data_IF_965075576602
#
_entry.id   IF_965075576602
#
_cell.length_a   1.000
_cell.length_b   1.000
_cell.length_c   1.000
_cell.angle_alpha   90.00
_cell.angle_beta   90.00
_cell.angle_gamma   90.00
#
_symmetry.space_group_name_H-M   'P 1'
#
loop_
_entity.id
_entity.type
_entity.pdbx_description
1 polymer ?
#
# COMPACT_ATOMS: atom_id res chain seq x y z
N UNK A 1 17.69 1.45 1.03
CA UNK A 1 16.69 0.73 -0.11
C UNK A 1 17.91 0.03 -1.11
N UNK A 2 17.77 -1.08 -1.43
CA UNK A 2 18.28 -1.80 -3.09
C UNK A 2 17.56 -1.18 -3.85
N UNK A 3 18.47 -1.02 -4.87
CA UNK A 3 17.44 -1.00 -6.35
C UNK A 3 17.12 -1.87 -6.65
N UNK A 4 15.81 -1.62 -7.42
CA UNK A 4 15.75 -2.81 -9.05
C UNK A 4 16.25 -2.63 -9.87
N UNK A 5 16.68 -4.18 -10.01
CA UNK A 5 17.57 -5.07 -11.14
C UNK A 5 16.67 -5.33 -12.29
N UNK A 6 17.23 -5.45 -12.94
CA UNK A 6 17.02 -6.09 -14.57
C UNK A 6 16.34 -7.79 -14.07
N UNK A 7 15.83 -8.34 -14.61
CA UNK A 7 15.50 -9.74 -14.28
C UNK A 7 14.53 -9.96 -13.52
N UNK A 8 14.50 -9.03 -12.32
CA UNK A 8 14.02 -8.94 -11.05
C UNK A 8 12.24 -9.31 -11.05
N UNK A 9 11.76 -9.81 -10.14
CA UNK A 9 10.41 -10.00 -9.86
C UNK A 9 10.45 -9.20 -9.27
N UNK A 10 8.78 -8.24 -9.29
CA UNK A 10 8.45 -7.32 -8.52
C UNK A 10 6.57 -7.15 -8.23
N UNK A 11 6.36 -7.03 -7.21
CA UNK A 11 4.66 -7.59 -7.18
C UNK A 11 3.90 -6.24 -7.59
N UNK A 12 2.72 -5.98 -8.17
CA UNK A 12 2.01 -4.68 -8.45
C UNK A 12 0.73 -4.51 -7.84
N UNK A 13 0.35 -3.34 -7.23
CA UNK A 13 -0.96 -3.45 -7.00
C UNK A 13 -1.15 -1.99 -7.82
N UNK A 14 -2.69 -2.05 -8.21
CA UNK A 14 -3.08 -0.88 -8.87
C UNK A 14 -4.07 -0.51 -8.39
N UNK A 15 -4.28 1.01 -8.02
CA UNK A 15 -5.19 1.58 -7.09
C UNK A 15 -6.24 2.79 -8.30
N UNK A 16 -7.01 3.08 -7.85
CA UNK A 16 -7.76 4.03 -9.39
C UNK A 16 -8.78 3.34 -10.38
N UNK A 17 -9.48 4.55 -10.69
CA UNK A 17 -10.46 3.85 -11.64
C UNK A 17 -12.24 4.31 -10.74
N UNK A 18 -12.73 4.66 -11.76
CA UNK A 18 -13.98 5.01 -11.44
C UNK A 18 -14.75 4.21 -9.84
N UNK A 19 -14.89 3.02 -10.17
CA UNK A 19 -14.78 1.97 -9.69
C UNK A 19 -14.33 1.55 -8.23
N UNK A 20 -13.31 2.41 -6.59
CA UNK A 20 -12.99 1.80 -6.03
C UNK A 20 -12.67 0.27 -5.61
N UNK A 21 -11.74 -0.48 -6.23
CA UNK A 21 -11.38 -1.84 -5.57
C UNK A 21 -11.25 -1.34 -3.95
N UNK A 22 -12.29 -2.34 -3.27
CA UNK A 22 -11.24 -2.65 -2.15
C UNK A 22 -10.73 -3.77 -1.72
N UNK A 23 -10.50 -4.48 -2.78
CA UNK A 23 -10.26 -5.44 -3.06
C UNK A 23 -8.70 -6.02 -3.31
N UNK A 24 -7.57 -6.52 -2.44
CA UNK A 24 -6.32 -6.95 -2.71
C UNK A 24 -6.37 -7.40 -4.32
N UNK A 25 -5.29 -7.01 -4.70
CA UNK A 25 -5.09 -6.48 -6.05
C UNK A 25 -3.44 -6.95 -6.68
N UNK A 26 -2.47 -7.78 -6.16
CA UNK A 26 -1.60 -8.12 -6.67
C UNK A 26 -1.05 -8.89 -7.90
N UNK A 27 -0.68 -8.67 -8.65
CA UNK A 27 -0.22 -9.12 -9.54
C UNK A 27 1.53 -9.31 -10.03
N UNK A 28 2.45 -10.38 -10.34
CA UNK A 28 2.99 -10.56 -10.45
C UNK A 28 4.03 -9.58 -11.96
N UNK A 29 5.02 -8.93 -11.95
CA UNK A 29 5.66 -8.03 -12.76
C UNK A 29 7.42 -8.82 -13.04
N UNK A 30 7.56 -8.81 -14.06
CA UNK A 30 8.84 -8.89 -14.48
C UNK A 30 9.66 -7.88 -14.90
N UNK A 31 10.82 -7.35 -14.40
CA UNK A 31 11.66 -6.17 -14.67
C UNK A 31 12.39 -5.87 -15.90
N UNK A 32 12.04 -5.32 -16.89
CA UNK A 32 12.83 -5.82 -18.29
C UNK A 32 14.05 -5.08 -18.29
N UNK A 33 13.72 -4.07 -17.70
CA UNK A 33 14.79 -2.90 -17.77
C UNK A 33 15.21 -1.93 -16.29
N UNK A 34 16.00 -2.08 -15.62
CA UNK A 34 16.51 -0.77 -14.67
C UNK A 34 17.69 0.04 -15.22
N UNK A 35 17.31 1.62 -14.50
CA UNK A 35 18.35 2.31 -14.78
C UNK A 35 18.70 2.59 -13.43
N UNK A 36 19.30 3.89 -13.35
CA UNK A 36 19.74 5.20 -11.79
C UNK A 36 18.41 5.08 -11.28
N UNK A 37 17.16 6.09 -11.74
CA UNK A 37 15.58 6.54 -11.41
C UNK A 37 15.02 5.86 -11.83
N UNK A 38 14.72 4.84 -12.65
CA UNK A 38 13.32 4.26 -12.82
C UNK A 38 13.67 2.83 -13.77
N UNK A 39 12.27 2.04 -12.89
CA UNK A 39 12.56 0.94 -13.56
C UNK A 39 11.70 0.88 -14.33
N UNK A 40 11.49 -0.12 -15.65
CA UNK A 40 10.36 -0.41 -16.65
C UNK A 40 10.09 -2.40 -16.11
N UNK A 41 8.74 -2.58 -16.25
CA UNK A 41 8.21 -3.85 -15.70
C UNK A 41 7.39 -4.39 -16.60
N UNK A 42 6.98 -5.92 -17.15
CA UNK A 42 5.48 -5.72 -17.91
C UNK A 42 5.31 -6.84 -16.83
N UNK A 43 3.85 -7.21 -16.87
CA UNK A 43 3.15 -8.38 -16.45
C UNK A 43 4.19 -9.86 -16.61
N UNK A 44 3.81 -10.67 -15.27
CA UNK A 44 4.04 -12.31 -16.48
C UNK A 44 3.58 -12.60 -17.27
N UNK A 45 4.02 -13.40 -18.33
CA UNK A 45 3.45 -13.42 -19.46
C UNK A 45 3.12 -12.79 -20.33
N UNK A 46 3.36 -11.57 -20.30
CA UNK A 46 3.25 -10.37 -21.48
C UNK A 46 4.34 -10.03 -21.96
N UNK A 47 4.71 -10.08 -23.37
CA UNK A 47 5.77 -10.21 -24.14
C UNK A 47 5.88 -8.43 -24.99
N UNK A 48 4.80 -9.08 -25.68
CA UNK A 48 4.79 -7.80 -26.58
C UNK A 48 4.21 -6.32 -26.36
N UNK A 49 4.37 -5.63 -24.81
CA UNK A 49 3.60 -4.70 -24.46
C UNK A 49 4.40 -3.89 -23.94
N UNK A 50 4.24 -2.82 -24.48
CA UNK A 50 5.11 -1.38 -24.13
C UNK A 50 5.55 -1.94 -22.65
N UNK A 51 6.62 -1.12 -21.76
CA UNK A 51 6.79 -2.05 -20.22
C UNK A 51 5.86 -0.42 -19.45
N UNK A 52 5.28 -0.61 -18.56
CA UNK A 52 5.30 0.51 -17.53
C UNK A 52 6.64 0.58 -16.65
N UNK A 53 6.96 2.00 -16.59
CA UNK A 53 7.94 2.61 -16.26
C UNK A 53 7.60 3.27 -14.53
N UNK A 54 8.27 2.49 -13.82
CA UNK A 54 8.20 2.95 -12.02
C UNK A 54 9.44 3.66 -11.78
N UNK A 55 9.32 4.80 -10.39
CA UNK A 55 10.45 5.42 -10.21
C UNK A 55 11.25 4.31 -9.38
N UNK A 56 12.47 4.21 -9.01
CA UNK A 56 13.53 3.64 -8.18
C UNK A 56 13.27 4.22 -6.78
N UNK A 57 12.85 5.43 -6.40
CA UNK A 57 12.63 5.69 -5.23
C UNK A 57 11.29 5.57 -4.27
N UNK A 58 10.49 5.44 -5.00
CA UNK A 58 8.97 5.25 -4.12
C UNK A 58 8.20 4.31 -4.89
N UNK A 59 8.80 3.20 -5.83
CA UNK A 59 8.18 2.23 -6.54
C UNK A 59 6.84 2.77 -7.09
N UNK A 60 6.12 3.69 -7.77
CA UNK A 60 5.57 4.37 -8.03
C UNK A 60 5.44 4.64 -9.58
N UNK A 61 4.25 4.57 -10.21
CA UNK A 61 3.90 4.60 -11.53
C UNK A 61 2.20 5.24 -11.73
N UNK A 62 2.57 6.69 -12.18
CA UNK A 62 1.28 7.30 -12.24
C UNK A 62 1.06 7.20 -13.92
N UNK A 63 -0.40 7.00 -14.53
CA UNK A 63 -0.72 6.85 -15.39
C UNK A 63 -1.21 8.28 -16.26
N UNK A 64 -1.42 9.22 -15.31
CA UNK A 64 -2.16 10.98 -15.65
C UNK A 64 -3.81 10.22 -15.68
N UNK A 65 -4.49 9.13 -16.09
CA UNK A 65 -5.89 9.10 -15.68
C UNK A 65 -6.37 8.27 -14.94
N UNK A 66 -5.88 9.20 -13.66
CA UNK A 66 -6.61 8.12 -12.24
C UNK A 66 -6.12 7.11 -12.01
N UNK A 67 -5.50 5.87 -13.23
CA UNK A 67 -5.07 4.77 -12.46
C UNK A 67 -3.25 5.11 -11.73
N UNK A 68 -3.38 4.60 -10.99
CA UNK A 68 -1.94 4.39 -10.04
C UNK A 68 -1.36 2.85 -9.32
N UNK A 69 -0.57 3.09 -9.87
CA UNK A 69 0.87 1.56 -9.92
C UNK A 69 1.77 1.86 -8.97
N UNK A 70 1.36 0.57 -7.68
CA UNK A 70 2.46 0.57 -6.77
C UNK A 70 3.11 -0.59 -6.69
N UNK A 71 4.75 -0.85 -7.02
CA UNK A 71 5.60 -1.71 -6.92
C UNK A 71 5.83 -2.31 -5.62
N UNK A 72 6.09 -3.18 -5.30
CA UNK A 72 6.41 -4.14 -3.69
C UNK A 72 7.65 -4.87 -4.56
N UNK A 73 8.96 -4.81 -3.83
CA UNK A 73 10.05 -5.88 -3.94
C UNK A 73 9.90 -7.49 -3.62
N UNK A 74 8.48 -7.46 -2.76
CA UNK A 74 8.04 -8.89 -2.39
C UNK A 74 6.70 -9.32 -2.04
N UNK A 75 5.75 -10.13 -2.25
CA UNK A 75 4.39 -10.29 -1.51
C UNK A 75 4.38 -10.20 -0.30
N UNK A 76 5.28 -10.28 0.25
CA UNK A 76 4.90 -10.00 1.53
C UNK A 76 5.07 -8.24 2.18
N UNK A 77 5.62 -7.59 1.67
CA UNK A 77 5.73 -6.20 1.78
C UNK A 77 3.93 -5.61 1.43
N UNK A 78 3.68 -5.94 0.44
CA UNK A 78 2.29 -5.94 0.21
C UNK A 78 1.32 -6.33 0.96
N UNK A 79 0.73 -7.39 1.72
CA UNK A 79 0.53 -8.13 2.67
C UNK A 79 0.65 -7.44 4.16
N UNK A 80 1.81 -7.17 4.48
CA UNK A 80 2.11 -6.21 5.67
C UNK A 80 1.35 -5.20 5.98
N UNK A 81 0.93 -4.72 4.79
CA UNK A 81 0.71 -3.08 4.14
C UNK A 81 -1.31 -3.24 4.88
N UNK A 82 -1.25 -4.59 4.14
CA UNK A 82 -2.88 -4.62 4.40
C UNK A 82 -3.44 -4.89 5.22
N UNK A 83 -2.63 -6.01 5.74
CA UNK A 83 -3.07 -6.49 7.27
C UNK A 83 -2.84 -5.28 8.29
N UNK A 84 -1.39 -4.33 8.38
CA UNK A 84 -1.86 -2.84 9.10
C UNK A 84 -3.03 -2.09 8.68
N UNK A 85 -3.49 -2.27 7.77
CA UNK A 85 -4.61 -1.38 7.74
C UNK A 85 -5.26 -1.85 8.03
N UNK A 86 -6.05 -3.14 7.91
CA UNK A 86 -7.09 -3.92 8.49
C UNK A 86 -6.84 -3.49 9.94
N UNK A 87 -5.65 -3.94 10.69
CA UNK A 87 -5.78 -3.63 12.39
C UNK A 87 -5.97 -2.84 12.44
N UNK A 88 -5.29 -1.84 12.03
CA UNK A 88 -5.79 -0.03 12.24
C UNK A 88 -7.06 0.43 12.18
N UNK A 89 -8.04 0.01 11.40
CA UNK A 89 -9.37 0.08 11.15
C UNK A 89 -10.70 -0.58 11.87
N UNK A 90 -10.00 -2.21 12.49
CA UNK A 90 -10.39 -2.57 13.12
C UNK A 90 -10.29 -1.51 14.63
N UNK A 91 -9.19 -1.63 15.19
CA UNK A 91 -8.96 -1.20 16.14
C UNK A 91 -9.48 0.28 16.58
N UNK A 92 -10.04 1.72 15.29
CA UNK A 92 -10.13 2.19 15.74
C UNK A 92 -11.70 2.56 16.34
N UNK A 93 -12.50 1.07 15.13
CA UNK A 93 -14.21 0.75 15.75
C UNK A 93 -13.91 0.41 16.75
N UNK A 94 -13.05 -0.57 17.47
CA UNK A 94 -13.34 -1.12 19.12
C UNK A 94 -13.25 0.11 19.93
N UNK A 95 -12.28 1.36 19.19
CA UNK A 95 -11.68 2.08 20.17
C UNK A 95 -13.22 3.29 20.41
N UNK A 96 -13.56 3.34 19.05
CA UNK A 96 -14.65 4.37 19.31
C UNK A 96 -16.16 3.48 19.79
N UNK A 97 -16.29 2.55 19.70
CA UNK A 97 -17.66 1.54 20.24
C UNK A 97 -17.44 1.60 21.71
N UNK A 98 -16.00 1.39 22.06
CA UNK A 98 -16.05 1.40 23.58
C UNK A 98 -16.17 2.91 24.14
N UNK A 99 -15.70 3.87 23.83
CA UNK A 99 -15.65 5.08 24.06
C UNK A 99 -16.99 6.01 23.94
N UNK A 100 -17.91 5.27 22.79
CA UNK A 100 -19.19 5.90 22.91
C UNK A 100 -20.44 4.90 24.06
N UNK A 101 -19.70 3.33 24.84
CA UNK A 101 -20.38 3.27 26.02
C UNK A 101 -20.09 3.44 27.36
N UNK A 102 -18.74 4.66 27.57
CA UNK A 102 -18.43 4.97 28.45
C UNK A 102 -19.38 5.73 29.28
N UNK A 103 -19.23 5.55 30.46
CA UNK A 103 -19.87 6.55 31.68
C UNK A 103 -18.86 8.10 31.61
N UNK A 104 -19.92 9.30 31.95
CA UNK A 104 -18.99 10.48 32.36
C UNK A 104 -17.38 10.33 32.97
N UNK A 105 -17.77 9.44 34.12
CA UNK A 105 -16.66 9.02 34.98
C UNK A 105 -15.38 8.39 34.29
N UNK A 106 -15.82 7.70 33.43
CA UNK A 106 -14.98 6.84 32.31
C UNK A 106 -13.93 7.52 31.71
N UNK A 107 -15.08 8.04 31.02
CA UNK A 107 -14.78 9.39 29.85
C UNK A 107 -13.44 10.56 30.45
N UNK A 108 -13.70 11.06 31.50
CA UNK A 108 -12.94 11.48 32.55
C UNK A 108 -11.67 11.43 32.93
N UNK A 109 -11.60 9.90 33.71
CA UNK A 109 -10.35 8.93 33.46
C UNK A 109 -9.62 9.00 32.35
N UNK A 110 -10.01 8.35 31.36
CA UNK A 110 -9.28 8.25 29.67
C UNK A 110 -9.29 9.72 29.24
N UNK A 111 -9.66 10.63 29.67
CA UNK A 111 -8.95 12.14 29.14
C UNK A 111 -8.10 12.19 30.19
N UNK A 112 -7.99 12.40 31.57
CA UNK A 112 -6.54 11.97 31.96
C UNK A 112 -5.58 11.21 31.66
N UNK A 113 -5.65 10.17 31.17
CA UNK A 113 -4.48 9.35 30.85
C UNK A 113 -4.23 9.26 29.72
N UNK A 114 -4.68 9.79 28.61
CA UNK A 114 -4.26 9.80 27.44
C UNK A 114 -4.30 11.70 26.80
N UNK A 115 -4.06 12.78 28.05
CA UNK A 115 -3.64 13.92 27.71
C UNK A 115 -3.37 14.59 28.81
N UNK A 116 -3.11 14.07 30.24
CA UNK A 116 -2.61 14.88 30.74
C UNK A 116 -0.89 14.40 31.08
N UNK A 117 -0.60 13.40 30.78
CA UNK A 117 0.82 13.51 30.80
C UNK A 117 1.40 14.69 29.71
N UNK A 118 1.89 15.36 30.30
CA UNK A 118 2.85 16.26 29.17
C UNK A 118 3.87 16.26 30.81
#
# INVERSE_FOLDING_TARGET
MSKVIEGQEVYVSTSGGWVGKSEPNLRKYIVVRANKTSFYANPEGVEDKSPYRFNQKDLSHNTGWGYHYQAYRTEKEYWDMIERGKEKAQLRKELKDTVDKMSLIELRKLKEVLFVTK
#
